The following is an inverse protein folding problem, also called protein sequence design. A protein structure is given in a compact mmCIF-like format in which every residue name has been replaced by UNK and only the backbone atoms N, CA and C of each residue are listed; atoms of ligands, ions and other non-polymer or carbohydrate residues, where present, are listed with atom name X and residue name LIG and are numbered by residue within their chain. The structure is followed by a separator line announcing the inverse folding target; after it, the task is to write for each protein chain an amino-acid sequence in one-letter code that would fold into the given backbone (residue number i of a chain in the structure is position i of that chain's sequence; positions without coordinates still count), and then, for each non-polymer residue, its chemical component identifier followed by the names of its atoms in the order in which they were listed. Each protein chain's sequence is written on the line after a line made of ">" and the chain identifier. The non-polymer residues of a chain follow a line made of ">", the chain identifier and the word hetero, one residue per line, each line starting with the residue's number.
data_IF_802604164454
#
_entry.id   IF_802604164454
#
_cell.length_a   1.000
_cell.length_b   1.000
_cell.length_c   1.000
_cell.angle_alpha   90.00
_cell.angle_beta   90.00
_cell.angle_gamma   90.00
#
_symmetry.space_group_name_H-M   'P 1'
#
loop_
_entity.id
_entity.type
_entity.pdbx_description
1 polymer ?
#
# COMPACT_ATOMS: atom_id res chain seq x y z
N UNK A 1 -26.90 -27.75 2.39
CA UNK A 1 -27.45 -26.43 1.39
C UNK A 1 -26.20 -25.88 1.01
N UNK A 2 -26.00 -25.28 -0.16
CA UNK A 2 -24.68 -24.15 -0.47
C UNK A 2 -24.94 -23.22 -1.06
N UNK A 3 -24.45 -22.30 0.36
CA UNK A 3 -24.69 -20.73 0.00
C UNK A 3 -24.41 -20.55 -1.18
N UNK A 4 -25.27 -19.50 -2.32
CA UNK A 4 -25.34 -19.24 -3.23
C UNK A 4 -24.17 -17.81 -3.21
N UNK A 5 -23.48 -17.84 -4.02
CA UNK A 5 -22.40 -17.10 -3.96
C UNK A 5 -23.08 -15.78 -4.47
N UNK A 6 -23.26 -15.13 -3.66
CA UNK A 6 -24.01 -13.72 -4.96
C UNK A 6 -22.62 -13.42 -5.89
N UNK A 7 -23.49 -12.62 -7.25
CA UNK A 7 -22.92 -12.77 -8.30
C UNK A 7 -21.59 -11.45 -7.92
N UNK A 8 -20.51 -11.56 -8.03
CA UNK A 8 -19.79 -10.53 -7.64
C UNK A 8 -20.11 -9.59 -8.84
N UNK A 9 -19.91 -8.22 -8.54
CA UNK A 9 -20.61 -6.65 -9.55
C UNK A 9 -19.19 -7.28 -10.63
N UNK A 10 -19.96 -7.04 -11.66
CA UNK A 10 -19.43 -7.35 -13.03
C UNK A 10 -18.05 -5.69 -12.33
N UNK A 11 -16.86 -6.33 -12.61
CA UNK A 11 -16.22 -5.18 -12.71
C UNK A 11 -15.67 -4.61 -13.69
N UNK A 12 -16.08 -2.97 -13.77
CA UNK A 12 -15.94 -1.97 -14.40
C UNK A 12 -14.81 -1.78 -15.45
N UNK A 13 -14.45 -3.26 -16.23
CA UNK A 13 -13.22 -3.37 -17.22
C UNK A 13 -12.83 -2.40 -18.27
N UNK A 14 -13.98 -1.19 -18.49
CA UNK A 14 -14.22 0.00 -18.72
C UNK A 14 -13.53 0.98 -18.20
N UNK A 15 -12.82 1.00 -16.92
CA UNK A 15 -11.76 1.86 -16.29
C UNK A 15 -10.82 1.41 -15.85
N UNK A 16 -9.65 2.62 -15.90
CA UNK A 16 -8.29 2.16 -15.87
C UNK A 16 -8.90 2.40 -13.98
N UNK A 17 -7.39 1.32 -13.45
CA UNK A 17 -7.45 1.13 -12.17
C UNK A 17 -5.97 1.39 -11.69
N UNK A 18 -5.36 2.24 -10.88
CA UNK A 18 -4.15 2.29 -10.37
C UNK A 18 -2.98 1.14 -9.95
N UNK A 19 -4.08 0.13 -9.10
CA UNK A 19 -3.63 -1.22 -8.39
C UNK A 19 -3.03 -2.06 -9.89
N UNK A 20 -4.33 -1.86 -10.36
CA UNK A 20 -3.86 -2.94 -12.05
C UNK A 20 -2.81 -2.60 -12.71
N UNK A 21 -2.59 -1.11 -12.67
CA UNK A 21 -1.41 -0.28 -13.71
C UNK A 21 -0.16 -0.46 -12.96
N UNK A 22 -0.27 -0.85 -11.74
CA UNK A 22 0.68 -1.13 -10.75
C UNK A 22 0.90 -3.08 -10.90
N UNK A 23 0.37 -3.45 -10.95
CA UNK A 23 0.41 -5.50 -11.41
C UNK A 23 1.07 -4.75 -12.41
N UNK A 24 0.71 -4.43 -13.80
CA UNK A 24 1.07 -4.71 -15.06
C UNK A 24 3.20 -4.12 -15.15
N UNK A 25 2.88 -2.99 -14.33
CA UNK A 25 4.26 -2.45 -14.36
C UNK A 25 5.38 -3.30 -13.34
N UNK A 26 4.97 -3.90 -12.77
CA UNK A 26 5.20 -5.50 -11.78
C UNK A 26 5.60 -6.19 -12.77
N UNK A 27 5.30 -6.35 -13.65
CA UNK A 27 5.15 -7.81 -14.70
C UNK A 27 4.10 -8.72 -14.44
N UNK A 28 3.15 -8.31 -13.85
CA UNK A 28 1.67 -8.87 -14.00
C UNK A 28 0.86 -9.20 -14.68
N UNK A 29 0.03 -9.93 -14.58
CA UNK A 29 -1.26 -10.46 -15.29
C UNK A 29 -2.28 -10.33 -15.05
N UNK A 30 -2.55 -9.60 -14.25
CA UNK A 30 -4.03 -9.45 -13.43
C UNK A 30 -4.44 -7.85 -13.67
N UNK A 31 -4.37 -7.43 -15.05
CA UNK A 31 -4.72 -6.21 -15.32
C UNK A 31 -5.69 -6.27 -16.86
N UNK A 32 -6.18 -5.50 -17.34
CA UNK A 32 -6.95 -5.40 -18.81
C UNK A 32 -6.28 -4.70 -19.34
N UNK A 33 -6.93 -5.13 -20.98
CA UNK A 33 -6.23 -4.11 -21.80
C UNK A 33 -6.19 -2.72 -21.75
N UNK A 34 -7.17 -1.79 -21.02
CA UNK A 34 -7.04 -0.37 -20.54
C UNK A 34 -6.10 0.04 -19.85
N UNK A 35 -5.77 -1.02 -18.69
CA UNK A 35 -4.85 -0.80 -17.66
C UNK A 35 -3.18 -0.98 -18.37
N UNK A 36 -3.03 -2.15 -19.21
CA UNK A 36 -2.02 -2.03 -20.02
C UNK A 36 -1.90 -0.70 -21.03
N UNK A 37 -2.86 -0.71 -21.96
CA UNK A 37 -2.29 0.46 -22.57
C UNK A 37 -1.96 1.91 -22.04
N UNK A 38 -3.41 1.77 -20.73
CA UNK A 38 -2.81 3.87 -20.08
C UNK A 38 -1.16 3.54 -19.73
N UNK A 39 -0.74 2.33 -18.99
CA UNK A 39 0.91 1.94 -18.48
C UNK A 39 1.59 2.09 -19.51
N UNK A 40 1.53 1.59 -20.92
CA UNK A 40 2.49 1.85 -21.73
C UNK A 40 2.52 3.29 -22.05
N UNK A 41 1.12 4.08 -22.32
CA UNK A 41 1.42 5.33 -22.00
C UNK A 41 1.98 5.92 -20.98
N UNK A 42 2.23 5.54 -20.03
CA UNK A 42 3.15 5.95 -18.69
C UNK A 42 4.06 5.76 -18.87
N UNK A 43 4.20 4.93 -19.50
CA UNK A 43 5.92 3.63 -19.78
C UNK A 43 6.43 5.23 -20.28
N UNK A 44 6.14 5.36 -21.61
CA UNK A 44 6.45 6.69 -22.65
C UNK A 44 6.92 7.74 -22.07
N UNK A 45 6.22 8.66 -20.87
CA UNK A 45 6.08 9.16 -20.18
C UNK A 45 7.42 9.31 -19.31
N UNK A 46 7.92 8.12 -18.43
CA UNK A 46 8.40 7.60 -17.79
C UNK A 46 8.87 6.38 -17.94
N UNK A 47 10.18 6.52 -18.26
CA UNK A 47 10.48 5.16 -18.36
C UNK A 47 10.89 4.37 -17.27
N UNK A 48 11.33 5.43 -16.23
CA UNK A 48 11.95 4.35 -15.18
C UNK A 48 10.79 3.96 -13.99
N UNK A 49 9.47 4.02 -14.36
CA UNK A 49 8.53 3.27 -13.83
C UNK A 49 8.41 2.19 -13.43
N UNK A 50 8.98 1.18 -13.48
CA UNK A 50 9.26 -0.23 -13.50
C UNK A 50 10.12 0.08 -12.04
N UNK A 51 11.40 0.23 -12.20
CA UNK A 51 11.92 0.62 -10.97
C UNK A 51 11.35 1.42 -9.81
N UNK A 52 10.50 2.49 -10.08
CA UNK A 52 9.67 3.01 -8.79
C UNK A 52 8.80 2.20 -8.44
N UNK A 53 7.74 1.52 -8.82
CA UNK A 53 6.83 0.55 -8.31
C UNK A 53 7.53 -0.49 -7.72
N UNK A 54 8.84 -1.26 -8.13
CA UNK A 54 9.92 -2.33 -7.18
C UNK A 54 10.42 -1.64 -6.13
N UNK A 55 10.80 -0.27 -5.89
CA UNK A 55 11.04 0.26 -5.27
C UNK A 55 10.21 -0.05 -3.89
N UNK A 56 9.03 0.70 -4.20
CA UNK A 56 8.21 0.89 -3.52
C UNK A 56 7.49 -0.87 -3.11
N UNK A 57 7.56 -1.79 -3.85
CA UNK A 57 7.14 -3.33 -3.67
C UNK A 57 8.33 -3.85 -2.25
N UNK A 58 9.82 -3.50 -2.43
CA UNK A 58 10.76 -3.58 -2.06
C UNK A 58 11.02 -2.55 -0.43
N UNK A 59 10.33 -1.74 -0.38
CA UNK A 59 10.28 -0.74 0.83
C UNK A 59 8.79 -1.59 1.95
N UNK A 60 8.32 -2.30 1.01
CA UNK A 60 7.43 -2.87 1.56
C UNK A 60 7.72 -4.09 2.44
N UNK A 61 8.55 -4.71 2.01
CA UNK A 61 9.09 -6.18 2.24
C UNK A 61 10.36 -6.06 3.31
N UNK A 62 11.05 -4.87 3.30
CA UNK A 62 12.24 -4.46 4.68
C UNK A 62 10.99 -4.21 5.27
N UNK A 63 10.09 -2.84 5.32
CA UNK A 63 9.30 -2.68 6.62
C UNK A 63 8.91 -4.02 7.63
N UNK A 64 8.44 -4.64 6.04
CA UNK A 64 7.76 -6.06 7.32
C UNK A 64 8.63 -6.89 7.88
N UNK A 65 9.83 -7.07 7.47
CA UNK A 65 11.01 -7.82 7.97
C UNK A 65 11.78 -7.15 9.12
N UNK A 66 11.64 -6.06 8.88
CA UNK A 66 11.68 -5.33 10.51
C UNK A 66 11.12 -5.20 11.43
N UNK A 67 9.42 -5.36 11.36
CA UNK A 67 8.51 -5.41 12.03
C UNK A 67 8.75 -6.68 12.94
N UNK A 68 8.48 -8.38 11.42
CA UNK A 68 8.94 -8.93 11.99
C UNK A 68 9.96 -9.57 13.38
N UNK A 69 11.25 -8.74 12.93
CA UNK A 69 12.33 -8.59 13.98
C UNK A 69 11.99 -8.03 15.02
N UNK A 70 10.83 -7.23 15.40
CA UNK A 70 10.43 -6.42 16.45
C UNK A 70 9.14 -7.65 17.34
N UNK A 71 8.96 -8.21 16.60
CA UNK A 71 7.87 -9.47 17.42
C UNK A 71 6.52 -9.09 16.80
N UNK A 72 6.15 -8.33 15.69
CA UNK A 72 4.93 -8.33 15.24
C UNK A 72 4.34 -9.30 14.68
N UNK A 73 3.64 -9.98 14.96
CA UNK A 73 2.82 -11.02 14.35
C UNK A 73 1.37 -11.06 13.67
N UNK A 74 0.77 -9.54 13.71
CA UNK A 74 -0.36 -9.27 12.92
C UNK A 74 0.22 -8.24 12.20
N UNK A 75 -0.61 -7.83 10.94
CA UNK A 75 -0.51 -6.89 9.86
C UNK A 75 -1.76 -6.81 9.13
N UNK A 76 -1.82 -5.39 9.03
CA UNK A 76 -3.10 -4.74 8.61
C UNK A 76 -2.76 -4.16 6.91
N UNK A 77 -3.03 -4.73 5.99
CA UNK A 77 -2.26 -3.47 5.15
C UNK A 77 -3.68 -3.11 4.15
N UNK A 78 -3.44 -1.93 4.06
CA UNK A 78 -4.63 -0.89 3.23
C UNK A 78 -4.53 -0.60 1.93
N UNK A 79 -5.11 -1.05 1.01
CA UNK A 79 -4.75 -0.82 -0.27
C UNK A 79 -3.64 -1.41 -0.84
N UNK A 80 -3.80 -2.69 -0.47
CA UNK A 80 -2.35 -4.04 -0.87
C UNK A 80 -1.96 -3.51 -2.18
N UNK A 81 -3.24 -3.53 -3.18
CA UNK A 81 -3.23 -3.98 -4.72
C UNK A 81 -3.95 -6.31 -4.38
N UNK A 82 -2.80 -6.50 -5.52
CA UNK A 82 -2.64 -7.89 -5.43
C UNK A 82 -1.48 -8.77 -4.65
N UNK A 83 -1.81 -9.83 -3.63
CA UNK A 83 -1.04 -10.40 -2.86
C UNK A 83 0.04 -11.31 -4.00
N UNK A 84 0.55 -10.71 -4.89
CA UNK A 84 1.16 -11.58 -5.55
C UNK A 84 2.98 -12.08 -4.96
N UNK A 85 3.65 -12.50 -5.71
CA UNK A 85 5.01 -12.57 -5.11
C UNK A 85 5.67 -11.77 -4.05
N UNK A 86 6.41 -11.53 -3.40
CA UNK A 86 7.46 -10.33 -2.87
C UNK A 86 5.96 -9.93 -1.96
N UNK A 87 4.38 -10.45 -1.22
CA UNK A 87 3.25 -9.94 -0.35
C UNK A 87 3.92 -10.28 0.94
N UNK A 88 3.19 -9.16 2.06
CA UNK A 88 3.40 -9.63 3.32
C UNK A 88 3.63 -11.19 3.61
N UNK A 89 2.54 -11.80 3.54
CA UNK A 89 2.88 -13.45 4.14
C UNK A 89 3.29 -14.24 3.56
N UNK A 90 4.28 -13.73 2.68
CA UNK A 90 5.78 -14.41 2.14
C UNK A 90 6.47 -14.02 2.86
N UNK A 91 6.78 -12.77 3.64
CA UNK A 91 7.77 -12.45 3.98
C UNK A 91 7.51 -12.55 5.49
N UNK A 92 6.29 -12.79 5.98
CA UNK A 92 6.36 -13.31 7.89
C UNK A 92 5.78 -14.27 7.76
N UNK A 93 6.18 -14.72 9.54
CA UNK A 93 6.31 -16.48 9.97
C UNK A 93 4.94 -16.84 9.11
N UNK A 94 4.49 -17.85 9.18
CA UNK A 94 3.48 -19.10 8.91
C UNK A 94 2.24 -19.16 9.41
N UNK A 95 2.96 -18.46 10.96
CA UNK A 95 1.50 -18.50 11.95
C UNK A 95 1.32 -16.94 12.20
N UNK A 96 2.18 -15.98 11.38
CA UNK A 96 1.39 -14.87 11.47
C UNK A 96 0.02 -14.42 11.07
N UNK A 97 -0.32 -13.54 11.55
CA UNK A 97 -1.88 -12.65 11.09
C UNK A 97 -1.88 -11.95 9.85
N UNK A 98 -2.26 -11.47 8.90
CA UNK A 98 -2.86 -10.56 7.83
C UNK A 98 -4.02 -10.47 7.14
N UNK A 99 -4.26 -9.33 7.30
CA UNK A 99 -5.56 -8.61 6.42
C UNK A 99 -4.69 -7.94 5.67
N UNK A 100 -5.48 -8.15 4.37
CA UNK A 100 -5.48 -7.26 3.38
C UNK A 100 -6.63 -6.44 2.86
N UNK A 101 -6.74 -5.74 2.53
CA UNK A 101 -7.82 -4.91 1.38
C UNK A 101 -7.36 -3.99 0.41
N UNK A 102 -8.55 -3.99 -0.46
CA UNK A 102 -8.36 -2.62 -1.14
C UNK A 102 -9.65 -2.71 -2.00
N UNK A 103 -9.65 -1.07 -2.38
CA UNK A 103 -11.00 -0.97 -2.82
C UNK A 103 -11.74 -1.54 -4.55
N UNK A 104 -10.77 -2.36 -5.62
CA UNK A 104 -11.12 -2.35 -6.80
C UNK A 104 -11.59 -4.58 -6.34
N UNK A 105 -12.88 -4.09 -7.10
CA UNK A 105 -13.90 -5.18 -6.82
C UNK A 105 -12.74 -6.59 -7.37
N UNK A 106 -12.51 -6.47 -8.60
CA UNK A 106 -11.42 -7.32 -9.09
C UNK A 106 -9.74 -7.80 -8.03
N UNK A 107 -9.34 -6.45 -8.24
CA UNK A 107 -8.32 -7.26 -6.78
C UNK A 107 -8.49 -7.59 -6.01
N UNK A 108 -9.57 -7.50 -5.24
CA UNK A 108 -10.58 -8.41 -4.37
C UNK A 108 -10.77 -10.06 -4.70
N UNK A 109 -11.31 -10.16 -5.77
CA UNK A 109 -11.98 -11.06 -6.22
C UNK A 109 -10.69 -12.22 -6.56
N UNK A 110 -9.61 -11.46 -7.72
CA UNK A 110 -8.86 -12.46 -7.88
C UNK A 110 -7.41 -12.80 -6.30
N UNK A 111 -7.31 -11.57 -5.06
CA UNK A 111 -6.64 -11.81 -3.89
C UNK A 111 -7.01 -12.77 -3.57
N UNK A 112 -8.49 -12.97 -2.89
CA UNK A 112 -8.98 -13.98 -2.74
C UNK A 112 -8.83 -15.52 -2.84
N UNK A 113 -8.80 -16.05 -4.34
CA UNK A 113 -7.99 -16.74 -4.76
C UNK A 113 -6.57 -17.44 -4.60
N UNK A 114 -5.71 -16.15 -4.63
CA UNK A 114 -4.37 -16.35 -4.58
C UNK A 114 -4.08 -16.89 -2.98
N UNK A 115 -4.72 -16.29 -2.11
CA UNK A 115 -4.76 -16.49 -0.54
C UNK A 115 -5.33 -17.48 -0.14
N UNK A 116 -6.17 -18.71 -0.53
CA UNK A 116 -7.15 -19.24 -0.14
C UNK A 116 -6.44 -20.49 0.40
N UNK A 117 -5.80 -20.93 0.74
CA UNK A 117 -4.50 -21.70 1.17
C UNK A 117 -3.61 -21.43 2.36
N UNK A 118 -4.18 -20.28 2.60
CA UNK A 118 -3.06 -19.42 3.52
C UNK A 118 -4.59 -19.19 5.28
N UNK A 119 -4.36 -19.65 5.76
CA UNK A 119 -5.63 -19.88 6.73
C UNK A 119 -5.86 -19.09 7.69
N UNK A 120 -4.11 -17.89 8.08
CA UNK A 120 -3.97 -16.89 8.88
C UNK A 120 -4.26 -15.85 7.85
N UNK A 121 -4.70 -15.59 6.47
CA UNK A 121 -4.42 -14.27 5.91
C UNK A 121 -5.94 -14.08 5.60
N UNK A 122 -6.53 -13.20 5.27
CA UNK A 122 -7.71 -12.65 4.73
C UNK A 122 -7.49 -11.62 4.10
N UNK A 123 -8.52 -11.18 2.87
CA UNK A 123 -8.52 -10.46 1.94
C UNK A 123 -10.25 -9.80 2.07
N UNK A 124 -10.24 -8.43 2.27
CA UNK A 124 -11.29 -8.01 2.03
C UNK A 124 -11.83 -6.52 1.03
N UNK A 125 -12.80 -6.14 0.71
CA UNK A 125 -12.96 -5.24 0.35
C UNK A 125 -12.98 -3.71 1.13
N UNK A 126 -12.17 -2.86 0.90
CA UNK A 126 -12.15 -1.83 1.90
C UNK A 126 -11.72 -0.60 1.24
N UNK A 127 -12.35 0.46 1.45
CA UNK A 127 -11.70 1.82 0.81
C UNK A 127 -11.03 2.22 1.77
N UNK A 128 -9.76 2.62 1.88
CA UNK A 128 -8.72 3.06 2.64
C UNK A 128 -8.91 4.60 3.82
N UNK A 129 -9.61 5.04 2.87
CA UNK A 129 -10.56 5.92 3.81
C UNK A 129 -11.22 5.97 5.22
N UNK A 130 -11.39 4.76 5.16
CA UNK A 130 -12.93 4.01 6.09
C UNK A 130 -12.24 2.90 6.59
N UNK A 131 -11.35 2.98 7.30
CA UNK A 131 -10.55 1.57 8.05
C UNK A 131 -11.35 0.86 8.79
N UNK A 132 -12.17 1.26 9.24
CA UNK A 132 -13.14 1.16 10.33
C UNK A 132 -13.84 -0.01 10.19
N UNK A 133 -14.57 -0.19 8.37
CA UNK A 133 -15.08 -0.62 7.77
C UNK A 133 -14.83 -2.18 7.43
N UNK A 134 -13.22 -2.08 7.34
CA UNK A 134 -12.40 -3.65 7.53
C UNK A 134 -12.25 -3.85 8.63
N UNK A 135 -12.05 -3.41 9.66
CA UNK A 135 -12.21 -3.66 11.07
C UNK A 135 -12.98 -4.31 12.55
N UNK A 136 -14.31 -3.76 11.75
CA UNK A 136 -15.60 -4.12 11.42
C UNK A 136 -16.20 -5.53 11.27
N UNK A 137 -15.45 -6.07 9.75
CA UNK A 137 -15.54 -7.55 9.55
C UNK A 137 -15.65 -8.96 10.25
N UNK A 138 -16.32 -9.79 10.14
CA UNK A 138 -16.67 -10.75 11.38
C UNK A 138 -14.96 -11.50 11.18
N UNK A 139 -14.83 -11.55 9.60
CA UNK A 139 -13.48 -12.45 9.31
C UNK A 139 -12.20 -11.91 10.06
N UNK A 140 -12.49 -10.46 9.87
CA UNK A 140 -11.08 -9.66 10.45
C UNK A 140 -10.46 -10.01 11.67
N UNK A 141 -11.82 -9.96 12.44
CA UNK A 141 -12.38 -9.67 13.90
C UNK A 141 -11.68 -11.47 14.70
N UNK A 142 -12.36 -12.20 13.94
CA UNK A 142 -12.16 -13.59 14.11
C UNK A 142 -10.59 -13.93 14.19
N UNK A 143 -9.88 -13.28 13.39
CA UNK A 143 -8.24 -13.77 12.67
C UNK A 143 -7.25 -12.88 13.89
N UNK A 144 -8.17 -11.11 14.10
CA UNK A 144 -6.82 -10.72 15.26
C UNK A 144 -7.71 -11.30 16.62
N UNK A 145 -8.44 -11.86 16.80
CA UNK A 145 -9.22 -12.08 18.10
C UNK A 145 -9.16 -10.40 18.92
N UNK A 146 -8.24 -10.64 20.40
CA UNK A 146 -8.48 -9.90 20.89
C UNK A 146 -6.82 -8.63 20.93
N UNK A 147 -5.86 -9.17 20.13
CA UNK A 147 -4.87 -9.01 19.41
C UNK A 147 -4.88 -7.13 19.33
N UNK A 148 -4.91 -6.21 19.41
CA UNK A 148 -4.58 -4.69 19.36
C UNK A 148 -3.10 -4.06 18.70
N UNK A 149 -1.98 -5.11 19.18
CA UNK A 149 -0.75 -4.31 18.70
C UNK A 149 -0.24 -5.13 17.72
N UNK A 150 -0.57 -4.12 16.42
CA UNK A 150 -0.74 -4.79 14.86
C UNK A 150 0.48 -3.86 14.64
N UNK A 151 0.77 -3.96 13.03
CA UNK A 151 1.62 -3.86 12.24
C UNK A 151 0.68 -3.08 11.03
N UNK A 152 0.78 -1.64 11.31
CA UNK A 152 -0.72 -1.20 10.06
C UNK A 152 0.31 -0.62 8.61
N UNK A 153 -0.32 -1.08 7.53
CA UNK A 153 0.57 -0.60 6.10
C UNK A 153 -0.54 0.19 5.43
N UNK A 154 0.00 1.54 5.40
CA UNK A 154 -0.94 2.50 4.10
C UNK A 154 0.46 2.92 3.14
N UNK A 155 0.92 1.66 2.84
CA UNK A 155 2.21 1.69 1.43
C UNK A 155 1.88 2.11 -0.02
N UNK A 156 2.33 2.83 -0.39
CA UNK A 156 1.80 3.73 -1.86
C UNK A 156 0.38 3.69 -2.71
N UNK A 157 -0.48 4.35 -0.94
CA UNK A 157 -1.98 4.89 -1.02
C UNK A 157 -2.25 6.25 -0.78
N UNK A 158 -1.13 6.76 0.50
CA UNK A 158 -1.41 7.98 0.59
C UNK A 158 -1.76 9.10 -0.01
N UNK A 159 -1.22 9.18 -1.31
CA UNK A 159 -1.36 10.21 -2.47
C UNK A 159 -2.50 10.07 -3.06
N UNK A 160 -3.39 8.72 -3.06
CA UNK A 160 -4.59 8.92 -3.71
C UNK A 160 -5.66 9.43 -2.48
N UNK A 161 -5.38 9.76 -1.29
CA UNK A 161 -5.97 10.09 -0.33
C UNK A 161 -6.40 11.48 -0.61
N UNK A 162 -7.03 12.21 -0.09
CA UNK A 162 -7.33 13.32 0.25
C UNK A 162 -6.81 13.94 1.99
N UNK A 163 -6.40 14.96 2.23
CA UNK A 163 -5.92 15.32 3.41
C UNK A 163 -6.56 14.90 4.57
N UNK A 164 -8.28 15.16 4.74
CA UNK A 164 -9.31 15.25 5.15
C UNK A 164 -9.18 13.65 5.61
N UNK A 165 -9.11 12.71 4.63
CA UNK A 165 -9.62 11.29 4.87
C UNK A 165 -8.22 10.69 4.63
N UNK A 166 -6.99 10.86 5.16
CA UNK A 166 -5.79 10.58 5.59
C UNK A 166 -6.24 10.65 7.15
N UNK A 167 -6.68 12.06 7.73
CA UNK A 167 -6.51 12.63 8.98
C UNK A 167 -7.52 11.93 9.37
N UNK A 168 -8.93 11.21 9.47
CA UNK A 168 -10.07 11.23 9.75
C UNK A 168 -9.56 9.46 9.80
N UNK A 169 -8.97 8.94 8.68
CA UNK A 169 -8.21 7.11 8.94
C UNK A 169 -6.96 6.92 10.27
N UNK A 170 -6.43 7.58 9.64
CA UNK A 170 -5.11 7.60 11.17
C UNK A 170 -6.09 8.20 12.28
N UNK A 171 -6.49 8.67 13.00
CA UNK A 171 -7.68 8.91 14.06
C UNK A 171 -8.18 8.06 14.31
N UNK A 172 -8.91 6.98 13.43
CA UNK A 172 -9.59 6.31 13.68
C UNK A 172 -8.60 4.72 14.09
N UNK A 173 -7.38 4.83 13.23
CA UNK A 173 -6.22 3.65 13.50
C UNK A 173 -6.02 3.86 15.06
N UNK A 174 -5.39 5.00 15.18
CA UNK A 174 -4.82 5.31 16.50
C UNK A 174 -5.63 5.25 17.50
N UNK A 175 -6.99 5.04 17.54
CA UNK A 175 -8.07 4.86 18.34
C UNK A 175 -8.41 3.40 18.76
N UNK A 176 -8.08 2.64 17.43
CA UNK A 176 -8.10 0.73 17.57
C UNK A 176 -7.45 0.45 18.10
N UNK A 177 -5.59 0.55 17.46
CA UNK A 177 -4.95 0.48 17.65
C UNK A 177 -4.41 0.18 19.23
N UNK A 178 -3.65 -1.17 19.29
CA UNK A 178 -3.34 -1.27 20.78
C UNK A 178 -2.00 -0.41 20.98
N UNK A 179 -1.39 0.22 22.26
CA UNK A 179 -0.12 0.34 22.50
C UNK A 179 0.99 0.13 22.10
N UNK A 180 1.93 0.48 21.23
CA UNK A 180 3.17 0.10 20.48
C UNK A 180 2.89 -0.37 19.17
N UNK A 181 1.53 -0.37 19.00
CA UNK A 181 1.56 -0.84 17.09
C UNK A 181 1.82 0.17 16.46
N UNK A 182 2.45 -0.44 15.64
CA UNK A 182 3.24 0.36 14.41
C UNK A 182 2.70 0.66 13.24
N UNK A 183 2.53 2.18 12.47
CA UNK A 183 2.07 2.12 11.19
C UNK A 183 3.51 2.50 10.15
N UNK A 184 3.39 1.78 8.98
CA UNK A 184 4.25 2.10 7.73
C UNK A 184 3.54 2.52 6.53
N UNK A 185 4.23 3.56 5.96
CA UNK A 185 4.29 3.89 4.72
C UNK A 185 5.03 4.45 3.84
N UNK A 186 4.61 5.16 2.62
CA UNK A 186 5.60 5.74 2.07
C UNK A 186 4.46 6.84 1.27
N UNK A 187 5.59 7.96 1.26
CA UNK A 187 4.64 8.96 -0.06
C UNK A 187 5.35 9.72 -0.77
N UNK A 188 4.86 10.12 -2.00
CA UNK A 188 5.35 11.16 -2.40
C UNK A 188 6.05 13.20 -2.04
N UNK A 189 7.31 13.00 -2.01
CA UNK A 189 7.64 14.06 -1.39
C UNK A 189 7.70 15.12 -2.61
N UNK A 190 6.87 16.71 -2.00
CA UNK A 190 6.74 17.54 -2.77
C UNK A 190 8.23 18.34 -2.62
N UNK A 191 8.95 18.32 -1.74
CA UNK A 191 9.70 18.84 -1.01
C UNK A 191 10.83 19.29 -2.42
N UNK A 192 10.65 18.61 -3.46
CA UNK A 192 11.71 18.46 -4.55
C UNK A 192 10.58 18.10 -5.83
N UNK A 193 10.51 19.30 -6.10
CA UNK A 193 9.64 19.33 -7.62
C UNK A 193 9.94 18.69 -8.67
N UNK A 194 10.23 17.93 -9.86
CA UNK A 194 10.94 17.12 -10.90
C UNK A 194 9.75 17.10 -11.96
N UNK A 195 9.93 16.75 -13.00
CA UNK A 195 9.87 16.69 -14.26
C UNK A 195 8.99 15.67 -14.52
N UNK A 196 9.43 14.39 -13.67
CA UNK A 196 8.46 12.86 -13.56
C UNK A 196 7.43 13.64 -12.82
N UNK A 197 7.74 14.06 -11.43
CA UNK A 197 6.40 14.52 -10.64
C UNK A 197 5.64 14.91 -11.57
N UNK A 198 5.75 16.41 -12.86
CA UNK A 198 4.85 16.76 -13.08
C UNK A 198 3.53 16.20 -14.42
N UNK A 199 4.87 14.82 -14.67
CA UNK A 199 4.40 13.76 -15.56
C UNK A 199 3.51 12.98 -15.29
N UNK A 200 3.82 12.49 -14.01
CA UNK A 200 2.82 11.44 -13.16
C UNK A 200 1.14 12.30 -12.91
N UNK A 201 1.50 13.77 -12.46
CA UNK A 201 0.14 14.58 -11.82
C UNK A 201 -0.84 14.42 -13.15
N UNK A 202 -0.06 14.98 -14.32
CA UNK A 202 -0.56 14.89 -16.10
C UNK A 202 -1.59 13.48 -16.04
N UNK A 203 -0.43 12.69 -16.00
CA UNK A 203 -1.34 10.71 -16.34
C UNK A 203 -2.43 10.69 -14.94
N UNK A 204 -1.89 10.70 -14.02
CA UNK A 204 -3.13 10.38 -12.87
C UNK A 204 -4.34 11.25 -13.42
N UNK A 205 -3.99 12.47 -13.67
CA UNK A 205 -5.54 13.38 -13.97
C UNK A 205 -6.21 13.08 -15.23
N UNK A 206 -5.62 12.62 -16.15
CA UNK A 206 -6.24 12.11 -17.33
C UNK A 206 -6.77 10.55 -17.21
N UNK A 207 -6.23 9.80 -16.45
CA UNK A 207 -7.03 8.56 -16.06
C UNK A 207 -8.24 8.25 -14.50
N UNK A 208 -8.43 9.39 -14.28
CA UNK A 208 -9.43 10.02 -13.59
C UNK A 208 -9.06 9.75 -12.10
N UNK A 209 -7.50 9.85 -11.75
CA UNK A 209 -7.74 8.49 -10.24
C UNK A 209 -6.07 10.06 -9.79
N UNK A 210 -6.78 11.32 -9.59
CA UNK A 210 -5.48 12.21 -8.96
C UNK A 210 -4.92 12.32 -7.76
N UNK A 211 -3.35 12.92 -8.11
CA UNK A 211 -2.85 12.42 -6.93
C UNK A 211 -2.67 13.63 -6.17
N UNK A 212 -2.32 13.51 -4.78
CA UNK A 212 -2.55 14.70 -4.09
C UNK A 212 -1.35 14.72 -2.98
N UNK A 213 -0.14 15.70 -3.72
CA UNK A 213 1.22 15.31 -3.01
C UNK A 213 1.04 16.28 -1.62
N UNK A 214 2.13 15.80 -1.26
CA UNK A 214 1.99 16.20 0.41
C UNK A 214 3.81 16.50 0.50
N UNK A 215 4.08 18.00 1.30
CA UNK A 215 5.58 18.07 2.20
C UNK A 215 5.55 16.57 3.17
N UNK A 216 7.27 16.78 3.71
CA UNK A 216 7.19 15.74 4.59
C UNK A 216 6.14 16.34 5.89
N UNK A 217 6.17 17.38 6.21
CA UNK A 217 5.67 18.33 7.20
C UNK A 217 4.08 18.20 7.22
N UNK A 218 3.49 18.52 5.85
CA UNK A 218 1.78 18.16 5.92
C UNK A 218 1.86 17.07 6.61
N UNK A 219 2.45 15.66 5.82
CA UNK A 219 2.51 14.33 5.86
C UNK A 219 2.07 14.21 7.73
N UNK A 220 3.41 14.46 8.29
CA UNK A 220 3.17 13.63 9.64
C UNK A 220 1.92 14.93 10.08
N UNK A 221 1.62 15.80 9.93
CA UNK A 221 0.74 16.65 10.49
C UNK A 221 -0.50 16.25 10.50
N UNK A 222 -1.04 15.28 9.63
CA UNK A 222 -1.97 14.16 9.36
C UNK A 222 -2.07 13.19 9.85
N UNK A 223 -0.94 12.66 9.96
CA UNK A 223 -0.74 11.39 11.42
C UNK A 223 -1.28 11.55 12.49
N UNK A 224 -1.38 13.23 13.02
CA UNK A 224 -1.93 13.32 14.30
C UNK A 224 -1.32 12.95 15.29
N UNK A 225 -1.63 12.15 16.23
CA UNK A 225 -0.92 11.38 17.32
C UNK A 225 0.03 10.21 16.88
N UNK A 226 0.07 9.57 15.74
CA UNK A 226 0.86 9.17 15.60
C UNK A 226 2.73 9.35 15.44
N UNK A 227 3.59 8.76 16.13
CA UNK A 227 4.73 9.30 16.26
C UNK A 227 5.59 8.53 15.38
N UNK A 228 6.39 9.97 14.97
CA UNK A 228 7.50 9.17 13.69
C UNK A 228 8.53 8.44 14.28
N UNK A 229 8.86 7.46 14.24
CA UNK A 229 9.96 6.65 14.47
C UNK A 229 11.63 7.19 14.12
N UNK A 230 12.55 7.00 14.68
CA UNK A 230 14.01 7.18 14.09
C UNK A 230 13.88 5.81 12.56
N UNK A 231 14.66 5.77 12.05
CA UNK A 231 15.66 7.23 11.39
C UNK A 231 14.76 8.48 11.00
N UNK A 232 13.51 8.72 10.72
CA UNK A 232 12.73 9.32 10.23
C UNK A 232 12.06 9.06 9.12
N UNK A 233 11.57 9.70 7.86
CA UNK A 233 11.14 9.69 6.93
C UNK A 233 12.12 9.78 5.68
N UNK A 234 12.33 8.70 5.47
CA UNK A 234 13.67 8.65 4.32
C UNK A 234 13.54 8.33 3.00
N UNK A 235 14.16 8.65 1.81
CA UNK A 235 14.29 8.38 0.73
C UNK A 235 13.89 6.61 0.46
N UNK A 236 13.10 5.82 -0.21
CA UNK A 236 13.12 4.66 -0.18
C UNK A 236 14.28 3.77 -0.21
N UNK A 237 15.16 4.18 -1.27
CA UNK A 237 16.46 3.53 -1.09
C UNK A 237 17.50 3.18 -0.06
N UNK A 238 17.00 4.26 1.14
CA UNK A 238 17.74 4.28 1.94
C UNK A 238 17.70 3.35 3.02
N UNK A 239 16.44 2.66 2.73
CA UNK A 239 15.81 1.64 3.34
C UNK A 239 16.61 0.09 3.11
N UNK A 240 16.51 0.00 1.96
CA UNK A 240 17.23 -1.22 1.52
C UNK A 240 18.97 -1.29 1.25
N UNK A 241 18.91 -2.89 1.43
CA UNK A 241 20.53 -3.33 1.43
C UNK A 241 21.14 -3.04 0.27
N UNK A 242 22.48 -2.40 0.26
CA UNK A 242 23.45 -1.82 -0.76
C UNK A 242 23.01 -2.13 -2.56
N UNK A 243 22.86 -3.74 -2.09
CA UNK A 243 22.90 -4.84 -3.60
C UNK A 243 21.21 -4.39 -4.20
N UNK A 244 20.57 -4.08 -3.97
CA UNK A 244 19.59 -3.17 -4.45
C UNK A 244 19.64 -2.03 -4.58
N UNK A 245 20.27 -1.14 -3.96
CA UNK A 245 20.62 0.06 -3.97
C UNK A 245 20.73 0.38 -5.63
N UNK A 246 21.91 -0.26 -5.95
CA UNK A 246 22.78 -0.27 -7.32
C UNK A 246 21.34 -0.39 -8.20
N UNK A 247 20.67 -1.48 -8.33
CA UNK A 247 19.71 -1.62 -9.31
C UNK A 247 18.68 -0.47 -9.66
N UNK A 248 19.06 0.55 -8.36
CA UNK A 248 18.34 1.53 -8.29
C UNK A 248 18.11 2.56 -8.84
N UNK A 249 19.84 3.20 -9.34
CA UNK A 249 20.21 4.48 -9.23
C UNK A 249 19.50 4.75 -10.47
N UNK A 250 19.14 4.78 -11.91
CA UNK A 250 18.63 5.06 -12.46
C UNK A 250 17.45 6.26 -12.25
N UNK A 251 16.16 5.03 -11.94
CA UNK A 251 15.38 5.77 -11.13
C UNK A 251 15.62 7.47 -9.86
N UNK A 252 16.46 6.72 -9.43
CA UNK A 252 16.98 7.82 -7.97
C UNK A 252 17.85 9.00 -8.92
N UNK A 253 18.29 8.86 -9.85
CA UNK A 253 19.03 9.96 -11.09
C UNK A 253 17.73 11.09 -11.54
N UNK A 254 16.48 9.91 -11.86
CA UNK A 254 15.51 11.09 -12.23
C UNK A 254 14.58 11.85 -12.10
N UNK A 255 15.26 11.77 -10.63
CA UNK A 255 14.76 12.17 -9.05
C UNK A 255 13.18 12.39 -8.42
N UNK A 256 12.88 10.78 -8.90
CA UNK A 256 11.26 10.14 -7.83
C UNK A 256 12.10 10.63 -6.51
N UNK A 257 10.90 11.22 -5.92
CA UNK A 257 10.87 11.02 -4.44
C UNK A 257 10.13 10.99 -3.46
N UNK A 258 10.27 9.56 -3.70
CA UNK A 258 9.44 8.40 -2.45
C UNK A 258 9.98 8.44 -0.95
N UNK A 259 9.73 8.82 -0.53
CA UNK A 259 9.62 8.57 1.26
C UNK A 259 8.67 7.70 1.93
N UNK A 260 9.37 7.50 2.73
CA UNK A 260 8.72 6.21 3.44
C UNK A 260 9.58 6.19 5.20
N UNK A 261 8.55 5.48 5.83
CA UNK A 261 9.19 5.30 7.52
C UNK A 261 8.09 4.73 8.31
N UNK A 262 8.47 4.83 9.63
CA UNK A 262 7.64 4.31 10.58
C UNK A 262 7.22 5.35 11.41
N UNK A 263 6.22 4.64 12.19
CA UNK A 263 5.23 5.69 13.18
C UNK A 263 4.77 4.63 14.16
N UNK A 264 4.40 5.30 15.54
CA UNK A 264 4.20 4.10 16.69
C UNK A 264 3.19 4.81 17.43
N UNK A 265 2.27 4.20 17.73
CA UNK A 265 0.97 4.39 19.11
C UNK A 265 1.89 4.34 20.54
N UNK A 266 2.35 5.53 20.59
CA UNK A 266 3.23 5.30 22.04
C UNK A 266 1.47 5.73 23.41
N UNK A 267 1.24 5.14 23.97
CA UNK A 267 0.71 4.44 25.16
C UNK A 267 -0.44 5.93 25.26
#
# INVERSE_FOLDING_TARGET
>A
MAAERKPISVADTSQTNAGRIYDYLLGGNHNFEIDRSAAEGLLRAVPSMPQWVRLIRWFLNEAVYRLVKEGFTHFVDFASGLPTVDHIHHVVPASSVVIYSDIDPVTVSYAQDVIKDFPNVAFAACDAAHPDKLLELDQVKKLLGTQRKVAIGFNGITWFLKDEEIAGAMDLLYGWAGAGSKLFLCETNVDVVTEVSRQLDVFYSQVKQPIFRRSRKRLIELLGKWKLCQPGLLPLEDWLPIERKKIQEAAVKEGGNIIGGFFEKTG
#
